data_IF_305547815356
#
_entry.id   IF_305547815356
#
_cell.length_a   1.000
_cell.length_b   1.000
_cell.length_c   1.000
_cell.angle_alpha   90.00
_cell.angle_beta   90.00
_cell.angle_gamma   90.00
#
_symmetry.space_group_name_H-M   'P 1'
#
loop_
_entity.id
_entity.type
_entity.pdbx_description
1 polymer ?
#
# COMPACT_ATOMS: atom_id res chain seq x y z
N UNK A 1 -41.48 -41.99 -24.21
CA UNK A 1 -40.07 -42.23 -22.89
C UNK A 1 -39.26 -42.34 -23.58
N UNK A 2 -37.65 -41.90 -23.38
CA UNK A 2 -37.21 -40.51 -22.65
C UNK A 2 -36.75 -39.49 -23.77
N UNK A 3 -36.93 -38.30 -23.21
CA UNK A 3 -35.91 -37.51 -24.18
C UNK A 3 -34.99 -37.33 -22.52
N UNK A 4 -34.12 -38.18 -23.10
CA UNK A 4 -32.22 -37.67 -22.31
C UNK A 4 -31.54 -36.46 -22.43
N UNK A 5 -31.82 -35.43 -20.86
CA UNK A 5 -31.04 -34.18 -21.43
C UNK A 5 -29.85 -34.21 -20.61
N UNK A 6 -29.09 -34.27 -21.52
CA UNK A 6 -27.62 -34.30 -20.62
C UNK A 6 -26.93 -32.76 -20.56
N UNK A 7 -27.55 -32.77 -18.77
CA UNK A 7 -27.14 -31.30 -18.64
C UNK A 7 -25.64 -31.32 -18.30
N UNK A 8 -24.92 -30.91 -18.92
CA UNK A 8 -23.41 -30.30 -19.27
C UNK A 8 -23.04 -28.79 -17.88
N UNK A 9 -22.60 -29.71 -16.62
CA UNK A 9 -21.93 -29.14 -15.77
C UNK A 9 -20.71 -27.68 -16.22
N UNK A 10 -21.25 -26.83 -16.40
CA UNK A 10 -20.09 -25.83 -16.65
C UNK A 10 -19.70 -25.69 -15.29
N UNK A 11 -18.21 -25.95 -14.99
CA UNK A 11 -17.57 -25.62 -14.29
C UNK A 11 -16.85 -24.09 -14.09
N UNK A 12 -17.75 -23.30 -13.90
CA UNK A 12 -16.74 -21.72 -14.01
C UNK A 12 -15.85 -21.66 -12.83
N UNK A 13 -14.40 -21.97 -13.84
CA UNK A 13 -13.26 -21.96 -12.56
C UNK A 13 -13.39 -20.43 -12.75
N UNK A 14 -13.88 -20.14 -11.39
CA UNK A 14 -13.60 -18.29 -11.27
C UNK A 14 -12.55 -18.72 -10.62
N UNK A 15 -11.32 -18.12 -11.41
CA UNK A 15 -9.72 -17.89 -11.06
C UNK A 15 -10.10 -16.53 -10.29
N UNK A 16 -9.44 -17.29 -9.01
CA UNK A 16 -9.37 -16.13 -7.89
C UNK A 16 -8.23 -15.48 -8.32
N UNK A 17 -8.69 -13.57 -8.37
CA UNK A 17 -7.66 -12.60 -8.47
C UNK A 17 -6.69 -12.73 -7.85
N UNK A 18 -5.71 -13.17 -7.59
CA UNK A 18 -4.82 -13.02 -6.63
C UNK A 18 -3.26 -12.01 -6.87
N UNK A 19 -2.52 -11.94 -6.20
CA UNK A 19 -1.46 -10.90 -6.15
C UNK A 19 -0.28 -11.99 -7.27
N UNK A 20 0.58 -10.96 -8.67
CA UNK A 20 1.44 -12.09 -9.15
C UNK A 20 2.55 -11.75 -8.63
N UNK A 21 3.46 -12.61 -8.91
CA UNK A 21 4.89 -12.67 -7.97
C UNK A 21 5.70 -13.45 -9.23
N UNK A 22 6.82 -12.43 -9.67
CA UNK A 22 7.61 -12.27 -11.11
C UNK A 22 8.88 -12.74 -10.27
N UNK A 23 9.47 -13.42 -10.81
CA UNK A 23 11.06 -13.38 -10.52
C UNK A 23 11.95 -13.37 -8.57
N UNK A 24 10.84 -14.51 -7.99
CA UNK A 24 10.83 -14.11 -6.73
C UNK A 24 10.86 -15.84 -6.54
N UNK A 25 11.72 -15.95 -5.55
CA UNK A 25 11.68 -17.41 -4.60
C UNK A 25 10.66 -17.63 -3.56
N UNK A 26 10.36 -18.79 -3.76
CA UNK A 26 8.79 -19.30 -2.86
C UNK A 26 9.33 -18.57 -1.28
N UNK A 27 10.34 -18.06 -0.74
CA UNK A 27 10.65 -17.75 0.72
C UNK A 27 10.12 -16.42 0.29
N UNK A 28 10.91 -15.41 -0.66
CA UNK A 28 10.38 -14.34 -0.85
C UNK A 28 8.79 -14.02 -0.91
N UNK A 29 8.17 -15.05 -1.92
CA UNK A 29 6.72 -14.96 -1.73
C UNK A 29 6.07 -15.06 -0.58
N UNK A 30 6.05 -16.16 0.32
CA UNK A 30 5.49 -15.79 2.05
C UNK A 30 6.13 -14.54 2.55
N UNK A 31 7.51 -13.97 2.04
CA UNK A 31 7.33 -12.90 2.97
C UNK A 31 6.35 -11.37 2.59
N UNK A 32 6.86 -11.74 0.99
CA UNK A 32 5.46 -10.63 0.51
C UNK A 32 4.12 -10.95 0.58
N UNK A 33 3.79 -11.97 0.70
CA UNK A 33 2.28 -12.26 0.80
C UNK A 33 2.14 -11.73 2.37
N UNK A 34 2.55 -11.94 3.59
CA UNK A 34 2.36 -11.82 4.89
C UNK A 34 2.39 -9.99 4.85
N UNK A 35 3.30 -9.13 3.96
CA UNK A 35 3.14 -7.67 4.29
C UNK A 35 2.22 -7.61 3.29
N UNK A 36 1.88 -8.05 2.08
CA UNK A 36 0.73 -7.60 1.07
C UNK A 36 -0.67 -7.56 2.35
N UNK A 37 -0.99 -8.80 2.94
CA UNK A 37 -1.90 -9.18 3.57
C UNK A 37 -2.51 -7.85 4.60
N UNK A 38 -0.74 -7.57 5.22
CA UNK A 38 -0.74 -6.73 6.44
C UNK A 38 -1.17 -5.54 6.12
N UNK A 39 -0.60 -4.50 4.98
CA UNK A 39 -0.49 -3.19 3.97
C UNK A 39 -1.96 -3.72 3.34
N UNK A 40 -3.00 -4.24 2.97
CA UNK A 40 -4.10 -4.15 2.57
C UNK A 40 -5.03 -4.13 3.20
N UNK A 41 -5.00 -4.68 4.91
CA UNK A 41 -5.56 -4.69 5.88
C UNK A 41 -5.34 -3.54 6.75
N UNK A 42 -4.07 -2.60 6.73
CA UNK A 42 -4.28 -1.07 6.95
C UNK A 42 -4.29 -0.60 6.33
N UNK A 43 -4.62 -0.56 5.15
CA UNK A 43 -4.95 0.36 3.99
C UNK A 43 -6.30 0.37 3.76
N UNK A 44 -7.49 -0.47 4.16
CA UNK A 44 -8.96 -0.74 4.70
C UNK A 44 -8.73 -0.14 6.02
N UNK A 45 -8.25 -0.24 7.23
CA UNK A 45 -7.97 0.54 7.99
C UNK A 45 -8.04 2.36 7.96
N UNK A 46 -7.44 2.74 7.54
CA UNK A 46 -6.92 3.75 6.86
C UNK A 46 -7.92 4.73 6.13
N UNK A 47 -9.26 3.80 5.55
CA UNK A 47 -10.41 4.13 4.63
C UNK A 47 -11.51 4.16 5.83
N UNK A 48 -11.54 3.04 6.75
CA UNK A 48 -12.52 3.43 7.51
C UNK A 48 -12.25 4.58 8.34
N UNK A 49 -11.07 4.97 8.85
CA UNK A 49 -10.43 6.21 10.13
C UNK A 49 -10.90 7.50 9.15
N UNK A 50 -10.64 7.14 8.12
CA UNK A 50 -10.82 8.58 7.28
C UNK A 50 -12.46 8.89 7.26
N UNK A 51 -12.97 7.73 6.66
CA UNK A 51 -14.47 8.01 7.12
C UNK A 51 -15.18 8.11 7.95
N UNK A 52 -14.74 7.58 8.92
CA UNK A 52 -15.63 7.90 10.88
C UNK A 52 -14.65 8.99 11.13
N UNK A 53 -13.76 9.83 10.25
CA UNK A 53 -13.52 11.50 10.68
C UNK A 53 -13.76 12.06 9.55
N UNK A 54 -14.63 12.47 9.43
CA UNK A 54 -14.88 13.58 8.11
C UNK A 54 -14.78 14.73 8.12
N UNK A 55 -14.25 15.27 9.45
CA UNK A 55 -13.85 16.94 9.55
C UNK A 55 -12.15 16.88 10.32
N UNK A 56 -11.64 15.60 10.34
CA UNK A 56 -9.85 15.51 10.94
C UNK A 56 -10.35 14.70 11.83
N UNK A 57 -8.83 14.14 12.41
CA UNK A 57 -8.55 13.86 13.40
C UNK A 57 -7.13 14.02 13.53
N UNK A 58 -6.76 14.07 15.28
CA UNK A 58 -5.25 13.79 15.39
C UNK A 58 -4.47 13.43 14.98
N UNK A 59 -5.00 11.97 13.88
CA UNK A 59 -3.74 11.32 13.56
C UNK A 59 -3.50 11.71 11.72
N UNK A 60 -5.06 12.12 11.61
CA UNK A 60 -4.81 12.43 10.07
C UNK A 60 -4.05 13.92 10.43
N UNK A 61 -4.12 14.89 11.11
CA UNK A 61 -3.67 15.95 11.55
C UNK A 61 -1.70 16.04 11.78
N UNK A 62 -1.68 14.76 12.52
CA UNK A 62 -0.09 14.56 12.73
C UNK A 62 0.43 14.30 10.93
N UNK A 63 0.02 13.96 10.10
CA UNK A 63 0.80 13.50 9.44
C UNK A 63 0.29 14.25 7.76
N UNK A 64 -0.78 14.75 7.88
CA UNK A 64 -1.31 15.57 6.70
C UNK A 64 -1.55 16.96 7.32
N UNK A 65 -1.25 17.50 8.07
CA UNK A 65 -1.43 18.73 8.62
C UNK A 65 -2.69 19.04 9.06
N UNK A 66 -3.06 20.27 8.97
CA UNK A 66 -4.62 21.11 8.77
C UNK A 66 -5.03 20.59 8.25
N UNK A 67 -6.55 20.43 8.53
CA UNK A 67 -7.46 19.68 7.51
C UNK A 67 -7.82 20.47 6.86
N UNK A 68 -8.11 19.65 5.40
CA UNK A 68 -8.21 20.45 4.57
C UNK A 68 -9.41 19.44 3.41
N UNK A 69 -10.53 20.36 3.02
CA UNK A 69 -11.43 18.94 2.38
C UNK A 69 -11.38 17.83 1.15
N UNK A 70 -10.31 19.41 0.06
CA UNK A 70 -9.57 19.00 -1.05
C UNK A 70 -9.09 17.53 -0.63
N UNK A 71 -7.61 18.20 0.31
CA UNK A 71 -6.90 16.82 0.83
C UNK A 71 -7.31 15.32 0.82
N UNK A 72 -8.35 15.67 1.82
CA UNK A 72 -8.74 14.37 2.86
C UNK A 72 -9.60 13.64 1.37
N UNK A 73 -10.16 14.34 0.97
CA UNK A 73 -10.93 13.28 -0.28
C UNK A 73 -9.70 12.91 -1.06
N UNK A 74 -8.65 13.55 -1.69
CA UNK A 74 -7.90 12.94 -2.78
C UNK A 74 -7.12 11.66 -1.74
N UNK A 75 -6.72 11.57 0.12
CA UNK A 75 -6.33 10.92 0.33
C UNK A 75 -7.56 9.86 0.54
N UNK A 76 -8.73 9.56 0.57
CA UNK A 76 -9.30 8.73 1.05
C UNK A 76 -9.84 7.92 -0.83
N UNK A 77 -10.16 8.63 -1.58
CA UNK A 77 -9.69 8.24 -3.37
C UNK A 77 -8.71 7.21 -3.51
N UNK A 78 -7.57 7.52 -2.92
CA UNK A 78 -6.08 7.17 -3.45
C UNK A 78 -6.47 5.68 -1.89
N UNK A 79 -6.74 5.83 -1.30
CA UNK A 79 -6.22 4.55 -0.27
C UNK A 79 -7.87 3.63 -1.00
N UNK A 80 -9.07 3.75 -1.17
CA UNK A 80 -10.07 3.25 -1.67
C UNK A 80 -9.19 2.54 -3.36
N UNK A 81 -9.03 3.14 -3.81
CA UNK A 81 -8.51 2.55 -5.04
C UNK A 81 -7.03 1.66 -5.03
N UNK A 82 -6.30 1.54 -4.22
CA UNK A 82 -4.83 0.78 -3.93
C UNK A 82 -5.81 -0.40 -3.18
N UNK A 83 -6.28 0.17 -1.78
CA UNK A 83 -6.70 -0.77 -0.84
C UNK A 83 -6.90 -2.84 -1.76
N UNK A 84 -8.07 -2.80 -1.95
CA UNK A 84 -8.47 -4.03 -3.16
C UNK A 84 -7.92 -4.46 -3.69
N UNK A 85 -7.08 -3.86 -4.23
CA UNK A 85 -6.09 -3.97 -5.84
C UNK A 85 -4.51 -4.81 -5.29
N UNK A 86 -4.16 -4.40 -4.01
CA UNK A 86 -2.48 -4.95 -3.26
C UNK A 86 -2.71 -6.46 -3.75
N UNK A 87 -4.13 -6.87 -3.06
CA UNK A 87 -3.78 -8.34 -2.75
C UNK A 87 -4.39 -9.30 -4.07
N UNK A 88 -4.73 -8.62 -5.04
CA UNK A 88 -5.89 -9.42 -5.78
C UNK A 88 -4.96 -8.74 -7.64
N UNK A 89 -4.80 -7.62 -7.58
CA UNK A 89 -4.46 -6.85 -9.24
C UNK A 89 -3.10 -6.65 -8.85
N UNK A 90 -2.22 -6.47 -8.37
CA UNK A 90 -0.96 -5.80 -8.08
C UNK A 90 0.31 -7.37 -8.74
N UNK A 91 1.19 -7.12 -8.96
CA UNK A 91 2.40 -7.68 -9.57
C UNK A 91 3.89 -7.28 -8.93
N UNK A 92 4.04 -8.29 -7.84
CA UNK A 92 5.49 -8.00 -7.43
C UNK A 92 6.34 -8.78 -8.10
N UNK A 93 7.84 -7.75 -8.59
CA UNK A 93 8.60 -8.29 -9.16
C UNK A 93 10.06 -8.27 -8.57
N UNK A 94 10.48 -9.39 -7.80
CA UNK A 94 12.11 -9.49 -7.25
C UNK A 94 13.12 -9.62 -8.00
N UNK A 95 13.03 -9.30 -9.45
CA UNK A 95 14.28 -8.83 -10.30
C UNK A 95 15.69 -8.35 -9.57
N UNK A 96 15.18 -6.97 -8.65
CA UNK A 96 16.24 -5.85 -8.40
C UNK A 96 17.03 -6.25 -7.12
N UNK A 97 18.33 -6.56 -7.69
CA UNK A 97 19.15 -7.02 -7.03
C UNK A 97 20.33 -5.55 -6.07
N UNK A 98 19.22 -4.54 -6.07
CA UNK A 98 19.82 -3.89 -5.25
C UNK A 98 20.04 -3.78 -3.33
N UNK A 99 21.10 -3.10 -3.46
CA UNK A 99 20.85 -3.30 -1.47
C UNK A 99 20.78 -2.10 -0.81
N UNK A 100 20.26 -1.04 -1.49
CA UNK A 100 19.86 0.46 -0.91
C UNK A 100 18.77 0.70 -1.26
N UNK A 101 18.29 0.32 -2.35
CA UNK A 101 16.68 0.60 -2.14
C UNK A 101 15.92 -0.11 -1.66
N UNK A 102 14.64 -0.28 -1.67
CA UNK A 102 13.96 -1.08 -0.98
C UNK A 102 13.07 -1.85 -1.82
N UNK A 103 12.27 -0.84 -2.60
CA UNK A 103 11.16 -1.10 -3.77
C UNK A 103 11.26 0.29 -4.60
N UNK A 104 10.64 -0.06 -5.96
CA UNK A 104 10.02 1.11 -7.02
C UNK A 104 8.61 0.57 -7.42
N UNK A 105 8.08 1.65 -8.28
CA UNK A 105 7.14 1.74 -9.14
C UNK A 105 7.82 0.98 -10.27
N UNK A 106 6.92 0.05 -11.06
CA UNK A 106 7.15 -0.08 -12.22
C UNK A 106 6.45 0.89 -13.48
N UNK A 107 6.36 0.68 -14.67
CA UNK A 107 5.75 1.54 -15.64
C UNK A 107 4.21 1.69 -15.95
N UNK A 108 3.21 0.29 -14.64
CA UNK A 108 1.92 0.12 -15.03
C UNK A 108 1.34 0.20 -13.60
N UNK A 109 0.09 0.99 -13.47
CA UNK A 109 -0.36 0.50 -12.27
C UNK A 109 -0.39 -1.23 -11.70
N UNK A 110 -0.30 -1.30 -10.89
CA UNK A 110 0.16 -2.26 -9.66
C UNK A 110 1.40 -3.10 -10.06
N UNK A 111 2.22 -2.83 -10.99
CA UNK A 111 3.85 -3.24 -10.86
C UNK A 111 4.10 -2.31 -10.34
N UNK A 112 4.85 -3.55 -9.12
CA UNK A 112 5.74 -3.40 -8.27
C UNK A 112 7.20 -3.92 -8.06
N UNK A 113 8.05 -3.19 -8.17
CA UNK A 113 9.28 -4.12 -8.28
C UNK A 113 10.00 -3.73 -6.88
N UNK A 114 10.16 -5.03 -6.34
CA UNK A 114 11.00 -4.92 -4.96
C UNK A 114 12.86 -6.01 -4.97
N UNK A 115 13.47 -4.90 -4.33
CA UNK A 115 15.20 -5.09 -4.38
C UNK A 115 15.30 -5.96 -3.19
N UNK A 116 16.30 -6.75 -3.71
CA UNK A 116 17.19 -7.84 -2.96
C UNK A 116 17.35 -7.17 -1.33
N UNK A 117 17.70 -5.73 -1.06
CA UNK A 117 17.52 -5.77 0.32
C UNK A 117 16.16 -5.73 1.68
N UNK A 118 15.04 -5.48 0.87
CA UNK A 118 13.75 -5.62 1.20
C UNK A 118 13.14 -6.62 2.09
N UNK A 119 14.16 -7.98 1.42
CA UNK A 119 14.39 -9.02 2.32
C UNK A 119 15.11 -9.28 3.69
N UNK A 120 15.85 -8.62 3.76
CA UNK A 120 16.96 -8.13 5.12
C UNK A 120 15.76 -7.42 5.82
N UNK A 121 15.28 -8.63 6.80
CA UNK A 121 14.73 -8.36 8.27
C UNK A 121 15.66 -7.56 9.24
N UNK A 122 17.24 -7.31 9.06
CA UNK A 122 17.49 -5.72 9.72
C UNK A 122 17.80 -4.94 9.54
N UNK A 123 17.70 -4.35 8.06
CA UNK A 123 17.17 -3.26 7.41
C UNK A 123 15.66 -2.74 7.21
N UNK A 124 15.10 -3.97 6.65
CA UNK A 124 13.65 -3.47 7.25
C UNK A 124 12.61 -4.92 7.33
N UNK A 125 12.27 -4.45 8.70
CA UNK A 125 11.61 -5.64 9.60
C UNK A 125 10.52 -6.04 9.17
N UNK A 126 9.97 -7.07 9.53
CA UNK A 126 8.03 -7.61 8.82
C UNK A 126 7.28 -6.52 9.35
N UNK A 127 7.12 -5.75 10.53
CA UNK A 127 6.64 -4.63 10.71
C UNK A 127 7.35 -4.17 12.12
N UNK A 128 6.66 -2.77 11.87
CA UNK A 128 6.64 -1.78 13.25
C UNK A 128 6.77 -0.57 13.29
N UNK A 129 7.34 0.45 13.85
CA UNK A 129 6.73 2.06 13.34
C UNK A 129 7.10 2.90 12.53
N UNK A 130 7.76 1.81 11.96
CA UNK A 130 8.26 2.93 10.48
C UNK A 130 9.27 1.93 9.77
N UNK A 131 9.64 1.98 8.86
CA UNK A 131 10.14 1.46 7.74
C UNK A 131 10.13 0.07 7.66
N UNK A 132 9.35 -0.64 7.62
CA UNK A 132 8.88 -2.38 7.28
C UNK A 132 8.52 -2.98 5.90
N UNK A 133 8.45 -4.26 6.03
CA UNK A 133 8.23 -4.33 4.84
C UNK A 133 6.71 -4.74 4.16
N UNK A 134 5.46 -4.45 5.07
CA UNK A 134 4.31 -3.83 4.61
C UNK A 134 3.90 -2.20 4.33
N UNK A 135 4.43 -1.62 5.26
CA UNK A 135 4.53 0.21 4.92
C UNK A 135 5.38 0.52 3.85
N UNK A 136 6.23 -0.23 3.12
CA UNK A 136 7.06 -0.23 2.04
C UNK A 136 5.97 -0.41 0.86
N UNK A 137 5.13 -1.02 1.12
CA UNK A 137 4.15 -1.59 -0.33
C UNK A 137 2.96 -0.35 -0.30
N UNK A 138 2.52 -0.07 0.68
CA UNK A 138 1.58 1.49 0.73
C UNK A 138 2.07 2.35 0.24
N UNK A 139 3.52 3.00 0.56
CA UNK A 139 4.47 3.90 -0.41
C UNK A 139 4.29 3.67 -1.13
N UNK A 140 4.90 2.32 -2.07
CA UNK A 140 5.20 2.39 -3.43
C UNK A 140 3.54 2.49 -4.09
N UNK A 141 2.12 1.92 -3.41
CA UNK A 141 0.60 1.85 -4.09
C UNK A 141 0.69 3.53 -4.12
N UNK A 142 1.53 4.83 -3.62
CA UNK A 142 0.82 5.60 -3.45
C UNK A 142 1.48 6.56 -4.66
N UNK A 143 2.78 5.98 -5.19
CA UNK A 143 3.86 6.58 -6.22
C UNK A 143 2.85 6.54 -7.56
N UNK A 144 2.10 5.84 -7.60
CA UNK A 144 1.29 5.60 -9.32
C UNK A 144 0.04 6.75 -9.68
N UNK A 145 0.47 7.10 -10.74
CA UNK A 145 0.13 8.24 -11.63
C UNK A 145 -1.54 8.38 -11.05
N UNK A 146 -2.04 7.14 -10.89
CA UNK A 146 -3.57 6.63 -11.38
C UNK A 146 -3.95 6.64 -9.94
N UNK A 147 -3.07 6.87 -8.78
CA UNK A 147 -3.24 6.97 -7.31
C UNK A 147 -3.23 8.67 -6.44
N UNK A 148 -2.47 9.05 -6.76
CA UNK A 148 -1.61 10.05 -6.05
C UNK A 148 -0.38 10.82 -7.00
N UNK A 149 0.15 9.84 -7.75
CA UNK A 149 1.12 10.00 -7.83
C UNK A 149 2.48 11.04 -7.14
N UNK A 150 2.52 10.52 -6.32
CA UNK A 150 3.24 11.04 -4.85
C UNK A 150 4.73 11.26 -5.34
N UNK A 151 5.59 11.95 -4.88
CA UNK A 151 7.15 11.83 -4.84
C UNK A 151 7.86 11.79 -3.47
N UNK A 152 8.87 11.38 -3.51
CA UNK A 152 10.04 11.15 -2.18
C UNK A 152 10.36 12.42 -1.83
N UNK A 153 9.56 13.83 -0.93
CA UNK A 153 9.96 14.56 -0.71
C UNK A 153 11.12 14.63 0.37
N UNK A 154 10.99 13.51 1.09
CA UNK A 154 11.97 13.04 2.46
C UNK A 154 11.16 11.59 3.21
N UNK A 155 11.88 11.35 3.38
CA UNK A 155 12.07 9.90 4.60
C UNK A 155 11.80 9.86 5.90
N UNK A 156 11.18 9.42 7.08
CA UNK A 156 11.65 9.22 8.29
C UNK A 156 10.09 10.81 8.85
N UNK A 157 10.12 9.75 10.07
CA UNK A 157 9.20 10.86 11.24
C UNK A 157 9.00 12.07 10.50
N UNK A 158 10.51 12.81 11.03
CA UNK A 158 10.96 13.82 11.54
C UNK A 158 10.26 14.99 10.10
N UNK A 159 10.58 14.69 8.58
CA UNK A 159 10.48 14.97 7.52
C UNK A 159 8.99 14.72 7.57
N UNK A 160 8.24 13.95 7.47
CA UNK A 160 6.80 13.74 7.19
C UNK A 160 6.13 14.85 8.03
N UNK A 161 6.12 15.01 9.59
CA UNK A 161 5.45 15.81 10.95
C UNK A 161 6.36 17.07 10.04
N UNK A 162 7.35 17.64 9.70
CA UNK A 162 7.89 18.88 9.35
C UNK A 162 6.82 19.22 7.73
N UNK A 163 6.70 18.46 6.49
CA UNK A 163 5.81 18.68 5.46
C UNK A 163 4.48 18.68 6.08
N UNK A 164 3.71 18.20 6.85
CA UNK A 164 2.65 18.51 7.55
C UNK A 164 1.94 18.82 8.51
N UNK A 165 3.28 20.10 9.08
CA UNK A 165 3.55 21.19 9.53
C UNK A 165 3.44 22.59 8.86
N UNK A 166 4.35 22.24 7.81
CA UNK A 166 4.90 23.80 7.26
C UNK A 166 4.56 23.78 5.71
N UNK A 167 4.04 22.51 4.95
CA UNK A 167 3.40 22.55 3.99
C UNK A 167 2.44 21.29 3.73
N UNK A 168 1.27 21.44 4.02
CA UNK A 168 -0.02 20.29 4.37
C UNK A 168 -0.03 19.89 2.91
N UNK A 169 0.45 20.18 1.40
CA UNK A 169 0.11 20.05 0.30
C UNK A 169 1.14 19.35 -0.12
N UNK A 170 2.37 19.25 0.68
CA UNK A 170 3.40 18.38 0.25
C UNK A 170 3.66 17.46 0.59
N UNK A 171 3.23 17.34 2.36
CA UNK A 171 2.65 16.06 2.77
C UNK A 171 1.87 15.20 2.01
N UNK A 172 0.37 15.50 1.38
CA UNK A 172 -0.11 14.66 0.47
C UNK A 172 0.55 14.02 -0.42
N UNK A 173 1.56 14.92 -0.99
CA UNK A 173 2.75 14.53 -2.08
C UNK A 173 3.34 13.54 -1.96
N UNK A 174 3.65 13.00 -0.74
CA UNK A 174 5.21 12.48 -0.07
C UNK A 174 4.43 11.15 0.44
N UNK A 175 4.98 10.19 -0.51
CA UNK A 175 4.75 9.28 -0.34
C UNK A 175 5.00 8.38 1.31
N UNK A 176 5.98 8.88 1.83
CA UNK A 176 6.04 8.34 3.08
C UNK A 176 5.27 8.51 4.36
N UNK A 177 4.51 10.03 3.56
CA UNK A 177 3.43 10.89 5.18
C UNK A 177 2.11 9.66 4.84
N UNK A 178 1.85 8.78 4.00
CA UNK A 178 1.01 7.28 3.47
C UNK A 178 0.85 6.63 4.70
N UNK A 179 2.47 6.43 3.99
CA UNK A 179 2.80 5.04 4.75
C UNK A 179 2.72 5.27 6.43
N UNK A 180 3.22 6.34 6.83
CA UNK A 180 2.39 6.47 8.53
C UNK A 180 1.62 7.06 8.71
N UNK A 181 0.78 7.63 8.22
CA UNK A 181 -0.51 7.59 7.73
C UNK A 181 -1.00 5.96 8.49
N UNK A 182 -1.24 5.37 6.95
CA UNK A 182 -1.61 3.87 7.56
C UNK A 182 -0.58 3.29 9.09
N UNK A 183 0.47 3.29 8.84
CA UNK A 183 0.79 2.87 10.80
C UNK A 183 0.16 3.29 11.70
N UNK A 184 0.10 4.63 12.11
CA UNK A 184 -0.70 5.07 13.25
C UNK A 184 -2.10 5.05 13.29
N UNK A 185 -2.80 4.56 12.25
CA UNK A 185 -4.28 4.14 12.39
C UNK A 185 -4.91 3.12 13.12
N UNK A 186 -5.39 3.39 14.41
CA UNK A 186 -5.97 2.34 15.16
C UNK A 186 -6.96 1.43 14.26
N UNK A 187 -7.14 0.59 15.14
CA UNK A 187 -6.41 -0.37 16.28
C UNK A 187 -4.93 -0.75 16.27
N UNK A 188 -4.91 -0.81 15.35
CA UNK A 188 -3.20 -1.64 14.74
C UNK A 188 -2.40 -0.25 14.58
N UNK A 189 -2.21 0.03 15.88
CA UNK A 189 -0.80 0.71 16.11
C UNK A 189 0.07 0.34 16.12
N UNK A 190 1.15 0.41 15.92
CA UNK A 190 2.62 -0.16 15.42
C UNK A 190 2.58 -1.25 16.31
#
# INVERSE_FOLDING_TARGET
MRILHLAGLLSIVSGTLAATFKSCTAAQIVTLEAAIERATNKSFAAIEHLEDNPNGSDVQTTWYGKFGTDRYNRVLTAFKKFAPDLATTFSYDCSCTSTAVYATIGGTYGDVRICSVYFNEAMLPPAGRHRNQWDTIIHEATHFRDVLGTTDYGYDVDYCKQFALEDPEKAVKNADNHARFAVEVPPWGP
#
